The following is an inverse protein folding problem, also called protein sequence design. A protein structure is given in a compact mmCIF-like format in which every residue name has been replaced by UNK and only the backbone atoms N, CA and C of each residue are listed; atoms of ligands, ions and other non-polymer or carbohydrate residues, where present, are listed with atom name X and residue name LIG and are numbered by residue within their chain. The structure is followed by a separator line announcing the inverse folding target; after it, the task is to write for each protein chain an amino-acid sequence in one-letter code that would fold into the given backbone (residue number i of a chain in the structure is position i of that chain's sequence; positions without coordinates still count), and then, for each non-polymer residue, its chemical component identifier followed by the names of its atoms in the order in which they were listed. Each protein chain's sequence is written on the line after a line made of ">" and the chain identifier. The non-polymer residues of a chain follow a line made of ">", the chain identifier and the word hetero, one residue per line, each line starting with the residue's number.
data_IF_049051428973
#
_entry.id   IF_049051428973
#
_cell.length_a   1.000
_cell.length_b   1.000
_cell.length_c   1.000
_cell.angle_alpha   90.00
_cell.angle_beta   90.00
_cell.angle_gamma   90.00
#
_symmetry.space_group_name_H-M   'P 1'
#
loop_
_entity.id
_entity.type
_entity.pdbx_description
1 polymer ?
#
# COMPACT_ATOMS: atom_id res chain seq x y z
N UNK A 1 -22.07 -42.21 42.56
CA UNK A 1 -21.86 -41.50 43.66
C UNK A 1 -22.17 -40.05 42.63
N UNK A 2 -23.50 -39.26 43.12
CA UNK A 2 -23.86 -38.29 42.70
C UNK A 2 -22.68 -37.36 43.03
N UNK A 3 -22.01 -36.49 41.37
CA UNK A 3 -21.86 -35.02 42.12
C UNK A 3 -22.70 -33.82 42.44
N UNK A 4 -22.02 -33.01 43.21
CA UNK A 4 -22.55 -32.42 43.67
C UNK A 4 -23.15 -31.03 42.85
N UNK A 5 -24.27 -30.38 42.68
CA UNK A 5 -24.86 -29.48 41.97
C UNK A 5 -23.83 -28.66 41.99
N UNK A 6 -22.96 -28.08 42.73
CA UNK A 6 -21.94 -26.80 42.73
C UNK A 6 -20.74 -27.52 41.93
N UNK A 7 -20.10 -28.77 41.87
CA UNK A 7 -18.89 -29.09 41.39
C UNK A 7 -19.30 -29.12 39.79
N UNK A 8 -20.62 -29.31 39.48
CA UNK A 8 -21.40 -29.05 38.08
C UNK A 8 -21.45 -27.79 37.44
N UNK A 9 -21.75 -26.76 38.37
CA UNK A 9 -21.77 -25.20 38.25
C UNK A 9 -20.44 -24.94 37.58
N UNK A 10 -19.31 -25.51 38.45
CA UNK A 10 -17.68 -24.52 38.33
C UNK A 10 -17.16 -25.34 37.17
N UNK A 11 -17.92 -26.32 36.76
CA UNK A 11 -16.85 -26.92 35.63
C UNK A 11 -17.40 -26.34 34.24
N UNK A 12 -18.94 -25.87 34.24
CA UNK A 12 -19.50 -25.35 33.45
C UNK A 12 -19.47 -23.65 32.93
N UNK A 13 -19.03 -23.34 34.41
CA UNK A 13 -18.02 -22.18 34.59
C UNK A 13 -16.25 -21.93 34.12
N UNK A 14 -15.85 -23.02 34.26
CA UNK A 14 -14.75 -23.41 33.94
C UNK A 14 -14.63 -23.43 31.86
N UNK A 15 -15.53 -24.06 31.70
CA UNK A 15 -15.44 -24.77 30.35
C UNK A 15 -15.90 -23.15 29.19
N UNK A 16 -17.18 -22.49 30.18
CA UNK A 16 -17.46 -21.02 29.32
C UNK A 16 -16.26 -20.16 29.02
N UNK A 17 -15.44 -19.66 30.72
CA UNK A 17 -14.68 -19.11 30.17
C UNK A 17 -13.08 -19.43 29.58
N UNK A 18 -13.08 -20.96 29.32
CA UNK A 18 -11.92 -20.87 28.51
C UNK A 18 -12.58 -20.84 26.74
N UNK A 19 -13.92 -21.62 26.78
CA UNK A 19 -14.46 -21.12 25.09
C UNK A 19 -14.26 -19.10 24.81
N UNK A 20 -14.84 -18.54 26.01
CA UNK A 20 -14.52 -17.59 25.99
C UNK A 20 -13.27 -16.33 25.41
N UNK A 21 -12.57 -16.88 26.29
CA UNK A 21 -11.14 -16.76 26.51
C UNK A 21 -10.12 -16.71 24.97
N UNK A 22 -10.85 -17.98 24.52
CA UNK A 22 -10.07 -18.88 23.39
C UNK A 22 -10.76 -17.94 22.05
N UNK A 23 -11.78 -17.54 22.16
CA UNK A 23 -12.77 -17.06 21.43
C UNK A 23 -12.06 -15.26 21.25
N UNK A 24 -11.68 -14.64 22.27
CA UNK A 24 -11.42 -13.53 22.17
C UNK A 24 -9.81 -13.45 21.37
N UNK A 25 -9.20 -14.49 22.32
CA UNK A 25 -7.89 -14.91 21.24
C UNK A 25 -7.71 -14.33 19.57
N UNK A 26 -8.55 -15.05 19.67
CA UNK A 26 -9.29 -15.64 17.69
C UNK A 26 -9.80 -14.35 17.54
N UNK A 27 -10.78 -14.15 17.88
CA UNK A 27 -10.97 -12.53 17.14
C UNK A 27 -9.80 -11.34 17.14
N UNK A 28 -9.13 -11.08 18.59
CA UNK A 28 -7.99 -10.30 18.09
C UNK A 28 -6.98 -10.54 16.67
N UNK A 29 -6.84 -11.96 16.51
CA UNK A 29 -5.68 -12.38 16.01
C UNK A 29 -6.37 -12.25 14.58
N UNK A 30 -7.66 -12.36 14.20
CA UNK A 30 -8.62 -11.81 12.74
C UNK A 30 -8.22 -10.28 12.92
N UNK A 31 -8.50 -9.22 13.88
CA UNK A 31 -8.57 -8.03 13.42
C UNK A 31 -7.21 -7.81 13.42
N UNK A 32 -6.16 -8.06 13.50
CA UNK A 32 -4.40 -8.41 13.29
C UNK A 32 -4.39 -8.43 11.63
N UNK A 33 -4.65 -9.52 11.58
CA UNK A 33 -4.55 -9.99 10.33
C UNK A 33 -5.59 -8.95 9.19
N UNK A 34 -6.44 -8.77 9.12
CA UNK A 34 -7.65 -7.82 8.49
C UNK A 34 -6.81 -6.18 8.27
N UNK A 35 -6.30 -5.92 9.62
CA UNK A 35 -5.08 -4.60 9.90
C UNK A 35 -4.47 -4.85 8.97
N UNK A 36 -3.68 -5.62 8.46
CA UNK A 36 -2.73 -6.26 7.97
C UNK A 36 -2.79 -6.22 6.12
N UNK A 37 -4.06 -6.92 5.96
CA UNK A 37 -4.18 -7.19 4.71
C UNK A 37 -4.72 -6.27 4.27
N UNK A 38 -5.53 -5.09 5.09
CA UNK A 38 -6.49 -4.28 5.02
C UNK A 38 -5.48 -2.56 4.41
N UNK A 39 -4.21 -2.66 5.55
CA UNK A 39 -3.14 -2.04 4.66
C UNK A 39 -2.39 -2.09 3.17
N UNK A 40 -2.03 -3.70 3.07
CA UNK A 40 -1.73 -4.34 1.79
C UNK A 40 -2.86 -3.45 0.62
N UNK A 41 -3.80 -3.66 1.11
CA UNK A 41 -4.64 -3.50 -0.53
C UNK A 41 -4.93 -1.89 -0.30
N UNK A 42 -5.23 -1.27 0.51
CA UNK A 42 -4.74 -0.10 0.39
C UNK A 42 -3.73 0.32 0.00
N UNK A 43 -2.75 -0.13 -0.10
CA UNK A 43 -1.43 0.19 -0.75
C UNK A 43 -1.52 0.06 -2.26
N UNK A 44 -1.52 -1.39 -2.42
CA UNK A 44 -1.97 -1.57 -3.86
C UNK A 44 -3.01 -0.93 -4.41
N UNK A 45 -3.99 -0.61 -3.85
CA UNK A 45 -4.78 0.78 -4.56
C UNK A 45 -4.16 1.84 -4.85
N UNK A 46 -3.67 1.90 -3.91
CA UNK A 46 -3.06 3.76 -4.23
C UNK A 46 -1.81 3.71 -5.09
N UNK A 47 -1.65 2.46 -5.49
CA UNK A 47 0.13 2.38 -6.62
C UNK A 47 -0.82 2.14 -7.93
N UNK A 48 -1.65 1.60 -8.01
CA UNK A 48 -2.98 1.18 -9.15
C UNK A 48 -3.16 2.65 -9.41
N UNK A 49 -3.75 3.61 -8.51
CA UNK A 49 -4.57 4.97 -8.83
C UNK A 49 -3.28 5.56 -9.44
N UNK A 50 -2.25 5.84 -8.82
CA UNK A 50 -0.99 6.80 -8.86
C UNK A 50 -0.35 5.92 -10.57
N UNK A 51 -0.50 4.86 -10.69
CA UNK A 51 0.08 4.39 -12.39
C UNK A 51 -0.98 4.92 -13.23
N UNK A 52 -2.12 4.69 -13.32
CA UNK A 52 -3.46 4.78 -13.99
C UNK A 52 -3.03 6.52 -14.12
N UNK A 53 -3.20 7.48 -13.42
CA UNK A 53 -2.67 8.97 -13.41
C UNK A 53 -1.72 9.55 -13.87
N UNK A 54 -0.54 8.66 -14.11
CA UNK A 54 0.64 8.95 -14.64
C UNK A 54 0.67 8.19 -15.92
N UNK A 55 0.11 6.90 -16.52
CA UNK A 55 -0.12 6.78 -17.62
C UNK A 55 -1.18 7.71 -18.43
N UNK A 56 -2.52 8.25 -17.85
CA UNK A 56 -3.50 9.59 -18.42
C UNK A 56 -3.45 10.48 -18.60
N UNK A 57 -2.14 11.14 -17.91
CA UNK A 57 -1.86 12.48 -17.61
C UNK A 57 -0.45 12.53 -17.62
N UNK A 58 -0.37 13.90 -18.51
CA UNK A 58 1.74 14.31 -18.80
C UNK A 58 1.49 15.08 -17.87
N UNK A 59 0.99 16.03 -17.10
CA UNK A 59 1.78 17.08 -15.96
C UNK A 59 0.59 16.77 -14.73
N UNK A 60 0.84 17.01 -13.55
CA UNK A 60 0.43 16.83 -12.49
C UNK A 60 -0.81 17.98 -12.28
N UNK A 61 -2.21 18.30 -12.19
CA UNK A 61 -2.80 19.44 -11.46
C UNK A 61 -3.67 18.94 -9.91
N UNK A 62 -2.74 19.64 -9.15
CA UNK A 62 -3.35 19.62 -7.36
C UNK A 62 -4.79 19.89 -7.66
N UNK A 63 -5.27 20.27 -8.40
CA UNK A 63 -6.82 20.52 -8.07
C UNK A 63 -7.59 19.28 -8.42
N UNK A 64 -7.51 18.70 -9.65
CA UNK A 64 -7.99 17.20 -10.09
C UNK A 64 -7.11 16.28 -9.91
N UNK A 65 -5.70 16.04 -9.25
CA UNK A 65 -4.87 14.68 -8.99
C UNK A 65 -5.75 14.20 -7.87
N UNK A 66 -6.19 12.72 -7.79
CA UNK A 66 -6.46 11.79 -6.93
C UNK A 66 -5.57 11.89 -5.44
N UNK A 67 -6.30 11.87 -4.08
CA UNK A 67 -5.25 12.02 -3.13
C UNK A 67 -4.32 11.03 -2.92
N UNK A 68 -4.24 9.99 -3.40
CA UNK A 68 -3.23 9.34 -3.31
C UNK A 68 -2.10 9.78 -4.26
N UNK A 69 -2.49 10.26 -5.30
CA UNK A 69 -1.06 11.34 -5.80
C UNK A 69 -0.84 12.23 -5.47
N UNK A 70 -1.64 13.13 -4.84
CA UNK A 70 -0.98 14.36 -4.09
C UNK A 70 -0.55 13.85 -2.85
N UNK A 71 -0.70 12.68 -2.28
CA UNK A 71 0.33 12.46 -0.73
C UNK A 71 1.42 11.94 -1.11
N UNK A 72 1.86 11.55 -2.47
CA UNK A 72 3.15 10.67 -3.14
C UNK A 72 3.71 11.82 -3.94
N UNK A 73 3.93 13.23 -3.82
CA UNK A 73 4.69 13.94 -4.61
C UNK A 73 6.03 13.68 -3.80
N UNK A 74 7.08 13.89 -4.39
CA UNK A 74 8.13 14.03 -3.99
C UNK A 74 8.65 15.58 -3.98
N UNK A 75 8.98 16.14 -3.17
CA UNK A 75 9.16 17.63 -3.18
C UNK A 75 10.93 17.81 -3.14
N UNK A 76 11.70 16.38 -2.75
CA UNK A 76 13.11 16.62 -2.97
C UNK A 76 13.60 17.05 -4.32
N UNK A 77 14.29 17.80 -4.81
CA UNK A 77 14.64 18.25 -6.53
C UNK A 77 15.96 17.80 -6.23
N UNK A 78 17.07 16.95 -5.80
CA UNK A 78 18.11 16.44 -5.98
C UNK A 78 17.25 15.10 -6.21
N UNK A 79 16.37 14.21 -5.70
CA UNK A 79 15.93 12.88 -6.14
C UNK A 79 15.04 12.87 -7.76
N UNK A 80 14.49 14.03 -7.55
CA UNK A 80 13.56 14.30 -8.98
C UNK A 80 14.92 14.38 -9.99
N UNK A 81 15.64 15.25 -10.23
CA UNK A 81 16.73 15.35 -10.87
C UNK A 81 17.32 13.87 -11.49
N UNK A 82 17.68 13.75 -10.42
CA UNK A 82 17.99 11.92 -10.39
C UNK A 82 17.22 11.61 -10.93
N UNK A 83 16.13 10.93 -10.96
CA UNK A 83 15.50 9.97 -11.65
C UNK A 83 14.91 10.35 -13.27
N UNK A 84 14.99 12.26 -13.33
CA UNK A 84 14.65 12.87 -14.46
C UNK A 84 16.07 12.09 -15.53
N UNK A 85 16.97 12.72 -14.76
CA UNK A 85 17.97 12.31 -15.49
C UNK A 85 18.51 10.50 -16.18
N UNK A 86 18.01 9.84 -15.56
CA UNK A 86 17.83 8.41 -15.82
C UNK A 86 16.99 8.07 -16.73
N UNK A 87 15.73 8.47 -16.79
CA UNK A 87 15.00 8.60 -17.48
C UNK A 87 15.26 9.30 -18.77
N UNK A 88 15.63 10.37 -19.01
CA UNK A 88 15.95 10.95 -19.82
C UNK A 88 17.37 10.42 -20.91
N UNK A 89 17.68 9.82 -20.36
CA UNK A 89 18.80 9.15 -21.09
C UNK A 89 18.57 7.43 -21.59
N UNK A 90 17.54 7.02 -20.96
CA UNK A 90 16.58 5.78 -21.41
C UNK A 90 16.31 5.81 -22.90
N UNK A 91 16.81 4.94 -23.22
CA UNK A 91 16.22 3.93 -24.88
C UNK A 91 14.85 4.22 -25.45
N UNK A 92 13.83 3.56 -23.75
CA UNK A 92 12.42 3.51 -23.91
C UNK A 92 11.66 4.72 -23.65
N UNK A 93 12.48 6.09 -23.60
CA UNK A 93 11.58 7.00 -23.03
C UNK A 93 11.78 7.40 -24.42
N UNK A 94 10.18 7.92 -25.07
CA UNK A 94 9.44 8.62 -26.36
C UNK A 94 8.37 9.45 -26.11
N UNK A 95 8.83 10.44 -26.78
CA UNK A 95 8.01 11.57 -26.58
C UNK A 95 7.37 11.77 -24.73
N UNK A 96 8.49 11.74 -23.72
CA UNK A 96 8.12 12.17 -22.10
C UNK A 96 7.36 10.62 -22.22
N UNK A 97 6.99 9.49 -22.59
CA UNK A 97 6.57 8.66 -22.37
C UNK A 97 7.40 7.24 -22.17
N UNK A 98 7.56 6.45 -21.67
CA UNK A 98 8.14 5.43 -21.08
C UNK A 98 7.26 4.18 -22.13
N UNK A 99 7.98 3.32 -23.09
CA UNK A 99 7.56 2.26 -23.89
C UNK A 99 7.23 1.02 -22.73
N UNK A 100 8.10 1.06 -21.96
CA UNK A 100 8.03 -0.13 -20.83
C UNK A 100 6.74 -0.51 -20.30
N UNK A 101 6.55 1.04 -19.35
CA UNK A 101 5.13 0.78 -18.39
C UNK A 101 4.10 1.97 -19.00
N UNK A 102 4.32 2.42 -20.11
CA UNK A 102 3.37 3.13 -20.56
C UNK A 102 3.22 4.65 -20.03
N UNK A 103 3.77 4.95 -19.56
CA UNK A 103 3.45 6.08 -18.30
C UNK A 103 4.17 7.01 -18.69
N UNK A 104 3.85 8.49 -18.50
CA UNK A 104 4.65 9.64 -18.55
C UNK A 104 5.29 10.01 -17.62
N UNK A 105 6.75 10.50 -17.98
CA UNK A 105 7.69 10.09 -16.78
C UNK A 105 7.91 11.58 -16.29
N UNK A 106 7.78 12.44 -17.18
CA UNK A 106 7.17 13.84 -16.54
C UNK A 106 6.78 14.00 -14.76
N UNK A 107 5.55 12.96 -15.22
CA UNK A 107 4.37 12.84 -14.39
C UNK A 107 5.15 11.81 -12.61
N UNK A 108 5.62 10.69 -13.73
CA UNK A 108 5.83 9.46 -12.82
C UNK A 108 7.09 9.90 -11.85
N UNK A 109 8.05 10.50 -11.96
CA UNK A 109 9.21 10.14 -11.68
C UNK A 109 8.73 11.31 -10.55
N UNK A 110 8.23 12.25 -10.32
CA UNK A 110 7.23 13.02 -9.14
C UNK A 110 6.62 12.08 -8.63
N UNK A 111 6.03 11.13 -8.25
CA UNK A 111 5.62 10.06 -7.57
C UNK A 111 6.54 9.25 -6.47
N UNK A 112 6.53 9.42 -5.23
CA UNK A 112 7.21 8.49 -4.17
C UNK A 112 7.20 7.15 -4.33
N UNK A 113 6.03 6.67 -4.76
CA UNK A 113 5.67 5.04 -4.84
C UNK A 113 6.00 4.66 -6.09
N UNK A 114 6.30 5.53 -7.09
CA UNK A 114 6.50 4.79 -8.65
C UNK A 114 7.82 4.34 -8.46
N UNK A 115 8.40 3.30 -9.62
CA UNK A 115 9.15 2.52 -9.63
C UNK A 115 9.82 2.33 -11.16
N UNK A 116 10.93 2.62 -11.71
CA UNK A 116 11.45 2.35 -13.12
C UNK A 116 11.03 0.45 -13.00
N UNK A 117 10.29 0.31 -14.25
CA UNK A 117 9.79 -1.16 -14.94
C UNK A 117 10.94 -1.56 -15.03
N UNK A 118 12.23 -1.23 -15.57
CA UNK A 118 13.69 -1.82 -15.69
C UNK A 118 14.69 -1.71 -14.62
N UNK A 119 14.34 -1.17 -13.57
CA UNK A 119 14.93 -1.05 -12.48
C UNK A 119 16.01 0.36 -12.10
N UNK A 120 16.34 0.97 -12.80
CA UNK A 120 17.06 2.51 -12.82
C UNK A 120 16.91 2.87 -12.30
N UNK A 121 15.65 3.13 -11.37
CA UNK A 121 15.33 3.82 -9.48
C UNK A 121 14.43 3.06 -9.10
N UNK A 122 14.41 3.31 -7.68
CA UNK A 122 13.17 2.68 -7.10
C UNK A 122 12.28 3.42 -6.36
N UNK A 123 11.56 3.30 -5.69
CA UNK A 123 10.34 3.97 -4.73
C UNK A 123 10.87 4.96 -3.95
N UNK A 124 11.08 6.31 -3.72
CA UNK A 124 11.68 6.68 -2.29
C UNK A 124 10.93 6.50 -1.30
N UNK A 125 11.16 6.60 -0.27
CA UNK A 125 11.25 6.43 1.15
C UNK A 125 11.81 7.73 1.73
N UNK A 126 10.74 8.83 1.92
CA UNK A 126 11.64 9.70 3.16
C UNK A 126 11.53 9.61 4.34
#
# INVERSE_FOLDING_TARGET
>A
MKQSGVARILESVKQLYYVVTTKQLFLEWLLEVNKFFGRKLVRSLAVEEINEFAENNDSIDMRTAPKAVKRNIIHDEEVLKMRWDLCSGCEFLKDNKCEKCGCFMKVKHKLAMAKCPIGKWDRYAS
#
